data_IF_096468238763
#
_entry.id   IF_096468238763
#
_cell.length_a   1.000
_cell.length_b   1.000
_cell.length_c   1.000
_cell.angle_alpha   90.00
_cell.angle_beta   90.00
_cell.angle_gamma   90.00
#
_symmetry.space_group_name_H-M   'P 1'
#
loop_
_entity.id
_entity.type
_entity.pdbx_description
1 polymer ?
#
# COMPACT_ATOMS: atom_id res chain seq x y z
N UNK A 1 -52.07 65.77 -19.39
CA UNK A 1 -51.51 64.74 -18.27
C UNK A 1 -51.35 63.41 -19.45
N UNK A 2 -52.38 63.28 -20.42
CA UNK A 2 -51.84 62.00 -21.27
C UNK A 2 -50.89 62.22 -22.60
N UNK A 3 -50.29 63.19 -22.55
CA UNK A 3 -48.76 63.30 -23.14
C UNK A 3 -47.72 63.01 -22.57
N UNK A 4 -47.98 62.77 -20.85
CA UNK A 4 -46.39 63.32 -20.33
C UNK A 4 -46.49 60.93 -19.68
N UNK A 5 -47.53 60.70 -19.70
CA UNK A 5 -47.62 59.09 -19.77
C UNK A 5 -46.89 58.32 -20.69
N UNK A 6 -47.68 58.93 -22.09
CA UNK A 6 -47.05 58.36 -23.48
C UNK A 6 -45.32 58.21 -23.58
N UNK A 7 -44.73 59.64 -23.10
CA UNK A 7 -43.53 59.63 -22.83
C UNK A 7 -42.65 58.63 -22.04
N UNK A 8 -43.54 58.64 -20.60
CA UNK A 8 -43.04 57.60 -19.84
C UNK A 8 -43.01 55.87 -19.95
N UNK A 9 -43.90 55.82 -21.00
CA UNK A 9 -44.10 54.04 -21.35
C UNK A 9 -42.70 53.84 -22.86
N UNK A 10 -42.37 54.64 -23.13
CA UNK A 10 -41.22 54.84 -23.91
C UNK A 10 -40.31 54.38 -23.42
N UNK A 11 -39.59 54.52 -22.06
CA UNK A 11 -38.63 54.24 -21.24
C UNK A 11 -38.24 52.56 -20.89
N UNK A 12 -39.50 51.84 -20.96
CA UNK A 12 -39.62 50.48 -20.62
C UNK A 12 -38.92 49.54 -21.21
N UNK A 13 -39.50 49.72 -22.62
CA UNK A 13 -39.13 48.86 -23.47
C UNK A 13 -36.89 48.88 -23.99
N UNK A 14 -36.50 49.98 -23.48
CA UNK A 14 -35.08 50.35 -23.59
C UNK A 14 -34.29 49.37 -22.74
N UNK A 15 -34.64 49.27 -21.27
CA UNK A 15 -34.17 48.51 -20.11
C UNK A 15 -34.61 47.00 -20.62
N UNK A 16 -35.59 46.20 -21.29
CA UNK A 16 -35.31 44.65 -21.36
C UNK A 16 -34.25 44.45 -22.86
N UNK A 17 -34.26 45.41 -23.51
CA UNK A 17 -33.48 45.48 -24.79
C UNK A 17 -32.27 45.68 -24.85
N UNK A 18 -31.38 46.31 -23.70
CA UNK A 18 -30.13 46.71 -22.86
C UNK A 18 -29.76 45.23 -22.35
N UNK A 19 -30.74 44.42 -21.48
CA UNK A 19 -30.41 43.76 -20.66
C UNK A 19 -30.23 42.18 -21.66
N UNK A 20 -31.08 42.38 -23.07
CA UNK A 20 -31.15 41.46 -23.97
C UNK A 20 -29.44 41.44 -24.87
N UNK A 21 -29.11 42.82 -25.22
CA UNK A 21 -27.91 43.04 -25.74
C UNK A 21 -27.04 42.73 -24.69
N UNK A 22 -26.48 42.83 -23.46
CA UNK A 22 -25.66 42.56 -22.42
C UNK A 22 -25.87 41.17 -22.25
N UNK A 23 -27.03 40.41 -22.45
CA UNK A 23 -26.65 39.16 -21.98
C UNK A 23 -26.08 38.33 -23.59
N UNK A 24 -26.11 38.90 -24.81
CA UNK A 24 -25.96 38.56 -25.91
C UNK A 24 -24.46 39.08 -26.01
N UNK A 25 -23.81 40.24 -25.42
CA UNK A 25 -22.26 40.84 -24.94
C UNK A 25 -21.36 39.45 -24.51
N UNK A 26 -22.34 39.28 -23.57
CA UNK A 26 -21.60 38.21 -22.48
C UNK A 26 -21.43 36.88 -22.98
N UNK A 27 -22.72 36.70 -23.90
CA UNK A 27 -22.96 34.87 -24.31
C UNK A 27 -21.56 35.09 -25.28
N UNK A 28 -21.50 35.92 -26.19
CA UNK A 28 -20.40 36.09 -27.22
C UNK A 28 -19.20 35.76 -26.53
N UNK A 29 -18.67 37.01 -25.71
CA UNK A 29 -17.50 36.41 -24.78
C UNK A 29 -17.61 35.70 -23.86
N UNK A 30 -18.62 34.89 -23.89
CA UNK A 30 -18.02 33.42 -23.15
C UNK A 30 -18.15 32.21 -24.63
N UNK A 31 -18.34 32.29 -25.04
CA UNK A 31 -17.96 31.55 -26.60
C UNK A 31 -16.79 31.59 -27.64
N UNK A 32 -16.55 33.28 -27.32
CA UNK A 32 -15.03 32.92 -27.36
C UNK A 32 -13.72 33.14 -26.73
N UNK A 33 -13.78 32.96 -25.52
CA UNK A 33 -13.05 32.33 -24.72
C UNK A 33 -12.79 31.06 -24.28
N UNK A 34 -13.96 30.25 -24.46
CA UNK A 34 -14.00 28.23 -24.50
C UNK A 34 -13.30 27.81 -25.81
N UNK A 35 -13.60 29.05 -26.91
CA UNK A 35 -13.04 28.10 -28.39
C UNK A 35 -11.42 28.65 -28.21
N UNK A 36 -10.93 29.41 -27.46
CA UNK A 36 -9.72 29.83 -27.37
C UNK A 36 -9.05 28.96 -25.98
N UNK A 37 -9.52 28.50 -25.20
CA UNK A 37 -9.21 28.02 -23.69
C UNK A 37 -8.63 26.42 -24.25
N UNK A 38 -9.00 25.80 -25.34
CA UNK A 38 -9.09 24.71 -25.93
C UNK A 38 -7.50 24.76 -26.78
N UNK A 39 -7.48 25.58 -27.41
CA UNK A 39 -6.73 26.03 -28.27
C UNK A 39 -5.09 26.21 -27.31
N UNK A 40 -5.34 26.65 -26.30
CA UNK A 40 -4.33 27.28 -25.23
C UNK A 40 -3.87 25.89 -24.94
N UNK A 41 -4.74 25.03 -24.06
CA UNK A 41 -4.52 24.01 -23.59
C UNK A 41 -3.83 22.85 -24.70
N UNK A 42 -4.30 22.24 -25.50
CA UNK A 42 -3.15 21.92 -26.84
C UNK A 42 -1.95 22.42 -26.96
N UNK A 43 -2.04 23.42 -27.34
CA UNK A 43 -0.65 24.67 -27.42
C UNK A 43 0.02 24.14 -25.98
N UNK A 44 -0.35 24.08 -24.86
CA UNK A 44 0.65 23.79 -23.63
C UNK A 44 1.10 22.25 -23.93
N UNK A 45 0.04 21.35 -23.57
CA UNK A 45 0.33 20.07 -23.88
C UNK A 45 1.67 19.75 -24.76
N UNK A 46 1.45 20.43 -26.07
CA UNK A 46 2.29 20.15 -26.99
C UNK A 46 3.88 20.60 -26.71
N UNK A 47 4.34 22.13 -25.82
CA UNK A 47 4.92 22.31 -25.46
C UNK A 47 5.70 21.83 -24.24
N UNK A 48 4.82 21.27 -23.59
CA UNK A 48 5.44 20.54 -22.58
C UNK A 48 5.83 18.79 -22.89
N UNK A 49 5.63 18.17 -23.72
CA UNK A 49 5.90 16.90 -24.05
C UNK A 49 7.32 16.85 -25.00
N UNK A 50 8.42 16.06 -24.80
CA UNK A 50 8.71 15.65 -26.01
C UNK A 50 8.66 14.90 -27.07
N UNK A 51 8.51 15.03 -28.11
CA UNK A 51 7.91 13.65 -28.94
C UNK A 51 9.19 13.75 -29.83
N UNK A 52 9.73 12.29 -29.57
CA UNK A 52 10.57 11.86 -30.21
C UNK A 52 10.61 11.68 -31.98
N UNK A 53 9.49 10.92 -31.82
CA UNK A 53 8.75 9.97 -33.39
C UNK A 53 8.34 10.74 -34.28
N UNK A 54 7.32 12.49 -33.76
CA UNK A 54 7.05 14.00 -34.32
C UNK A 54 5.36 13.02 -34.74
N UNK A 55 4.44 12.34 -33.82
CA UNK A 55 3.31 11.64 -33.76
C UNK A 55 2.35 13.34 -33.79
N UNK A 56 2.93 14.20 -32.79
CA UNK A 56 2.21 15.93 -32.99
C UNK A 56 2.70 16.44 -34.05
N UNK A 57 3.21 16.41 -35.36
CA UNK A 57 3.26 17.00 -36.22
C UNK A 57 2.06 17.70 -36.79
N UNK A 58 0.90 17.31 -36.90
CA UNK A 58 -0.13 17.82 -37.01
C UNK A 58 -0.99 19.02 -36.42
N UNK A 59 -0.50 18.90 -34.93
CA UNK A 59 -0.97 19.89 -34.19
C UNK A 59 -0.15 21.38 -34.09
N UNK A 60 -0.45 21.99 -35.54
CA UNK A 60 -0.24 23.36 -36.42
C UNK A 60 -1.62 24.21 -36.05
N UNK A 61 -0.36 24.79 -35.14
CA UNK A 61 -1.69 26.47 -34.62
C UNK A 61 -1.46 27.44 -35.71
N UNK A 62 -1.21 27.33 -36.82
CA UNK A 62 -0.93 28.69 -37.62
C UNK A 62 -2.66 29.04 -38.30
N UNK A 63 -3.50 28.04 -38.53
CA UNK A 63 -4.87 27.99 -38.13
C UNK A 63 -6.08 28.78 -37.58
N UNK A 64 -6.97 28.77 -38.28
CA UNK A 64 -8.00 30.17 -37.91
C UNK A 64 -9.22 29.95 -38.25
N UNK A 65 -9.24 28.69 -38.78
CA UNK A 65 -10.93 28.09 -39.21
C UNK A 65 -11.11 27.52 -38.22
N UNK A 66 -12.84 27.77 -37.87
CA UNK A 66 -13.53 26.84 -36.71
C UNK A 66 -13.18 24.95 -36.95
N UNK A 67 -13.23 24.56 -35.61
CA UNK A 67 -12.79 22.90 -35.61
C UNK A 67 -11.42 22.85 -36.15
N UNK A 68 -10.66 23.27 -36.82
CA UNK A 68 -9.16 22.84 -36.86
C UNK A 68 -8.43 22.10 -36.07
N UNK A 69 -8.48 22.60 -34.90
CA UNK A 69 -7.86 21.47 -33.73
C UNK A 69 -8.33 20.24 -33.78
N UNK A 70 -10.12 19.71 -34.22
CA UNK A 70 -10.51 18.52 -34.00
C UNK A 70 -9.81 17.64 -35.17
N UNK A 71 -8.80 18.24 -35.94
CA UNK A 71 -8.20 17.31 -37.36
C UNK A 71 -6.53 16.81 -36.78
N UNK A 72 -6.35 17.45 -35.08
CA UNK A 72 -5.14 16.83 -34.66
C UNK A 72 -5.02 15.55 -34.24
N UNK A 73 -3.83 15.13 -34.62
CA UNK A 73 -3.56 13.09 -34.20
C UNK A 73 -4.25 13.76 -32.79
N UNK A 74 -5.10 12.24 -32.23
CA UNK A 74 -5.31 12.22 -31.30
C UNK A 74 -6.69 13.16 -30.17
N UNK A 75 -6.86 14.39 -31.22
CA UNK A 75 -8.03 15.18 -30.17
C UNK A 75 -9.47 14.39 -31.26
N UNK A 76 -10.09 14.26 -30.21
CA UNK A 76 -11.60 14.12 -30.45
C UNK A 76 -12.52 15.50 -29.71
N UNK A 77 -13.12 15.91 -30.63
CA UNK A 77 -13.97 17.05 -30.16
C UNK A 77 -15.15 16.49 -30.17
N UNK A 78 -16.24 17.80 -29.26
CA UNK A 78 -17.17 17.56 -28.81
C UNK A 78 -18.27 17.93 -30.24
N UNK A 79 -18.38 18.77 -31.36
CA UNK A 79 -18.33 18.81 -32.74
C UNK A 79 -17.53 19.06 -33.53
N UNK A 80 -17.43 18.32 -34.88
CA UNK A 80 -15.76 18.47 -35.88
C UNK A 80 -15.94 19.80 -36.20
N UNK A 81 -16.63 20.84 -36.05
CA UNK A 81 -16.96 22.55 -36.65
C UNK A 81 -16.32 23.31 -35.46
N UNK A 82 -16.53 22.55 -34.02
CA UNK A 82 -16.17 23.47 -32.60
C UNK A 82 -14.88 23.13 -32.38
N UNK A 83 -13.89 24.31 -31.80
CA UNK A 83 -13.06 23.93 -31.22
C UNK A 83 -13.30 23.40 -29.59
N UNK A 84 -13.50 22.46 -29.69
CA UNK A 84 -14.22 22.12 -28.06
C UNK A 84 -13.21 20.57 -27.82
N UNK A 85 -12.68 20.24 -27.03
CA UNK A 85 -11.89 19.36 -26.86
C UNK A 85 -13.02 18.02 -26.09
N UNK A 86 -13.45 17.09 -26.48
CA UNK A 86 -13.91 15.97 -26.08
C UNK A 86 -13.30 14.77 -25.27
N UNK A 87 -12.14 14.44 -26.05
CA UNK A 87 -11.12 13.56 -25.74
C UNK A 87 -9.56 13.53 -26.23
N UNK A 88 -8.51 13.51 -25.57
CA UNK A 88 -7.32 13.41 -26.13
C UNK A 88 -6.89 12.14 -25.57
N UNK A 89 -6.38 11.44 -27.02
CA UNK A 89 -5.53 9.76 -27.26
C UNK A 89 -4.55 10.52 -27.79
N UNK A 90 -3.45 10.23 -27.55
CA UNK A 90 -1.47 10.22 -27.39
C UNK A 90 -1.38 8.92 -27.01
N UNK A 91 -2.23 7.67 -26.96
CA UNK A 91 -1.71 6.22 -26.14
C UNK A 91 -0.47 5.88 -27.30
N UNK A 92 0.80 5.33 -27.13
CA UNK A 92 1.99 4.27 -27.90
C UNK A 92 2.02 5.26 -28.15
N UNK A 93 2.23 6.80 -28.48
CA UNK A 93 3.35 7.38 -29.27
C UNK A 93 4.59 7.62 -28.80
N UNK A 94 5.61 7.14 -27.90
CA UNK A 94 6.74 7.15 -27.78
C UNK A 94 7.30 8.56 -26.62
N UNK A 95 5.88 9.15 -26.13
CA UNK A 95 5.93 10.70 -25.91
C UNK A 95 6.20 10.59 -24.93
N UNK A 96 7.75 11.63 -23.95
CA UNK A 96 8.13 11.91 -22.68
C UNK A 96 8.01 13.01 -22.56
N UNK A 97 8.30 13.73 -21.11
CA UNK A 97 8.33 14.45 -20.33
C UNK A 97 7.59 13.96 -18.99
N UNK A 98 6.61 14.92 -18.18
CA UNK A 98 6.13 14.75 -17.14
C UNK A 98 4.51 15.10 -17.79
N UNK A 99 3.99 14.79 -16.54
CA UNK A 99 1.97 15.07 -16.97
C UNK A 99 1.63 16.61 -17.37
N UNK A 100 1.66 16.42 -18.09
CA UNK A 100 1.16 17.69 -19.15
C UNK A 100 0.10 18.44 -18.20
N UNK A 101 0.53 19.34 -17.33
CA UNK A 101 0.05 20.81 -16.70
C UNK A 101 -1.42 21.41 -17.49
N UNK A 102 -0.80 21.83 -18.87
CA UNK A 102 -1.62 22.15 -19.24
C UNK A 102 -3.20 21.76 -19.86
N UNK A 103 -3.54 20.30 -19.88
CA UNK A 103 -4.93 20.06 -19.62
C UNK A 103 -5.91 20.43 -18.72
N UNK A 104 -5.29 21.59 -17.80
CA UNK A 104 -6.84 22.00 -16.69
C UNK A 104 -7.46 23.33 -17.77
N UNK A 105 -6.51 23.85 -18.34
CA UNK A 105 -7.15 24.75 -19.55
C UNK A 105 -8.12 24.15 -20.66
N UNK A 106 -8.42 22.63 -20.88
CA UNK A 106 -8.88 22.00 -21.23
C UNK A 106 -10.78 22.01 -21.05
N UNK A 107 -10.87 23.06 -21.37
CA UNK A 107 -12.54 23.39 -20.67
C UNK A 107 -13.50 22.05 -20.76
N UNK A 108 -13.88 21.81 -21.69
CA UNK A 108 -14.96 20.28 -21.67
C UNK A 108 -14.20 19.16 -22.18
N UNK A 109 -13.12 18.98 -21.63
CA UNK A 109 -12.10 17.47 -21.51
C UNK A 109 -12.87 16.75 -20.82
N UNK A 110 -13.19 15.10 -21.37
CA UNK A 110 -14.03 14.23 -20.95
C UNK A 110 -12.97 12.84 -20.40
N UNK A 111 -11.88 13.00 -21.52
CA UNK A 111 -11.27 11.26 -21.86
C UNK A 111 -9.87 11.79 -21.62
N UNK A 112 -8.69 11.52 -21.12
CA UNK A 112 -7.33 11.43 -21.10
C UNK A 112 -6.58 10.46 -21.02
N UNK A 113 -5.94 9.85 -22.33
CA UNK A 113 -5.28 8.59 -22.55
C UNK A 113 -3.84 9.24 -23.18
N UNK A 114 -2.89 8.96 -21.89
CA UNK A 114 -1.84 9.19 -22.54
C UNK A 114 -0.80 7.79 -22.21
N UNK A 115 -1.54 6.61 -22.33
CA UNK A 115 -1.11 5.40 -22.11
C UNK A 115 0.14 4.81 -22.97
N UNK A 116 1.23 4.26 -22.73
CA UNK A 116 1.76 2.99 -23.62
C UNK A 116 3.22 4.30 -23.81
N UNK A 117 3.56 5.59 -23.01
CA UNK A 117 4.47 6.41 -23.41
C UNK A 117 5.53 6.68 -22.55
N UNK A 118 6.35 7.31 -22.34
CA UNK A 118 7.79 7.00 -21.54
C UNK A 118 7.90 8.28 -20.61
N UNK A 119 6.31 8.86 -19.87
CA UNK A 119 5.86 9.72 -19.50
C UNK A 119 6.70 9.54 -17.88
N UNK A 120 7.22 10.55 -17.17
CA UNK A 120 7.84 9.72 -15.97
C UNK A 120 7.35 11.41 -14.57
N UNK A 121 8.05 10.93 -13.49
CA UNK A 121 7.83 11.98 -12.66
C UNK A 121 6.55 11.42 -11.73
N UNK A 122 6.18 12.60 -11.17
CA UNK A 122 4.51 12.32 -10.19
C UNK A 122 3.49 12.27 -10.78
N UNK A 123 2.05 11.94 -10.68
CA UNK A 123 1.25 12.47 -10.60
C UNK A 123 0.48 13.36 -10.08
N UNK A 124 0.45 14.59 -10.39
CA UNK A 124 0.24 15.56 -10.06
C UNK A 124 -0.67 16.17 -8.39
N UNK A 125 -0.10 16.53 -7.24
CA UNK A 125 -0.69 16.18 -6.54
C UNK A 125 -2.32 17.01 -6.55
N UNK A 126 -2.32 18.14 -7.18
CA UNK A 126 -3.60 18.59 -7.31
C UNK A 126 -4.32 18.17 -8.59
N UNK A 127 -4.26 17.20 -9.03
CA UNK A 127 -4.68 16.31 -9.98
C UNK A 127 -6.22 16.90 -10.47
N UNK A 128 -7.16 17.01 -9.02
CA UNK A 128 -8.33 17.32 -9.53
C UNK A 128 -8.56 18.54 -9.99
N UNK A 129 -8.06 19.77 -9.92
CA UNK A 129 -7.78 20.69 -10.74
C UNK A 129 -7.24 21.05 -11.99
N UNK A 130 -6.94 19.85 -12.09
CA UNK A 130 -6.30 19.78 -13.85
C UNK A 130 -7.45 18.67 -14.67
N UNK A 131 -8.42 17.86 -14.36
CA UNK A 131 -8.81 16.95 -14.81
C UNK A 131 -10.27 16.51 -14.15
N UNK A 132 -10.72 17.76 -13.45
CA UNK A 132 -12.20 17.65 -12.78
C UNK A 132 -13.44 17.34 -13.30
N UNK A 133 -13.41 17.01 -14.42
CA UNK A 133 -14.51 17.08 -15.39
C UNK A 133 -14.13 15.68 -16.24
N UNK A 134 -13.04 14.94 -15.93
CA UNK A 134 -12.77 14.12 -16.70
C UNK A 134 -13.42 12.53 -16.19
N UNK A 135 -13.56 11.83 -17.28
CA UNK A 135 -14.41 10.09 -16.84
C UNK A 135 -13.79 9.44 -16.85
N UNK A 136 -12.57 9.70 -18.13
CA UNK A 136 -11.82 8.08 -18.08
C UNK A 136 -10.47 8.69 -18.15
N UNK A 137 -9.88 8.23 -17.89
CA UNK A 137 -8.42 8.77 -17.17
C UNK A 137 -7.06 7.47 -17.22
N UNK A 138 -6.76 7.32 -18.56
CA UNK A 138 -5.63 6.37 -19.06
C UNK A 138 -4.25 7.07 -18.85
N UNK A 139 -3.50 6.52 -17.45
CA UNK A 139 -2.15 6.92 -17.41
C UNK A 139 -1.39 5.44 -17.54
N UNK A 140 -1.88 4.31 -17.79
CA UNK A 140 -1.26 2.99 -17.88
C UNK A 140 0.10 2.35 -18.53
N UNK A 141 0.76 1.78 -18.26
CA UNK A 141 2.06 1.48 -19.10
C UNK A 141 2.95 2.71 -19.73
N UNK A 142 3.47 3.69 -18.45
CA UNK A 142 3.92 4.45 -18.47
C UNK A 142 5.41 4.44 -17.17
N UNK A 143 6.23 5.51 -17.25
CA UNK A 143 6.86 5.46 -15.99
C UNK A 143 7.00 6.33 -14.66
N UNK A 144 5.78 6.63 -14.71
CA UNK A 144 5.07 7.57 -13.50
C UNK A 144 5.66 7.24 -12.35
N UNK A 145 6.07 7.63 -10.66
CA UNK A 145 6.52 7.24 -10.06
C UNK A 145 5.79 8.20 -8.50
N UNK A 146 6.26 7.58 -7.53
CA UNK A 146 5.89 8.46 -6.24
C UNK A 146 4.25 7.59 -5.66
N UNK A 147 3.76 8.44 -4.72
CA UNK A 147 2.36 7.83 -3.79
C UNK A 147 1.06 8.13 -5.03
N UNK A 148 0.08 7.35 -5.33
CA UNK A 148 -1.29 8.10 -5.84
C UNK A 148 -1.75 9.34 -5.10
N UNK A 149 -2.02 10.07 -5.67
CA UNK A 149 -2.39 11.62 -4.83
C UNK A 149 -4.21 11.48 -4.30
N UNK A 150 -3.85 11.22 -3.36
CA UNK A 150 -5.32 11.27 -2.76
C UNK A 150 -6.42 12.59 -2.79
N UNK A 151 -5.82 13.25 -4.01
CA UNK A 151 -6.92 14.62 -3.98
C UNK A 151 -7.59 13.75 -5.88
N UNK A 152 -6.63 12.58 -6.23
CA UNK A 152 -7.71 11.75 -7.43
C UNK A 152 -9.28 11.16 -6.70
N UNK A 153 -9.48 11.29 -5.50
CA UNK A 153 -10.45 11.13 -5.09
C UNK A 153 -11.55 11.98 -5.24
N UNK A 154 -11.15 13.54 -5.61
CA UNK A 154 -12.08 14.55 -5.66
C UNK A 154 -12.61 14.38 -7.00
N UNK A 155 -12.06 13.45 -8.34
CA UNK A 155 -12.03 13.46 -9.81
C UNK A 155 -13.41 12.58 -9.89
N UNK A 156 -15.17 13.27 -9.25
CA UNK A 156 -15.96 12.69 -9.14
C UNK A 156 -17.13 12.20 -10.29
N UNK A 157 -16.56 12.10 -11.42
CA UNK A 157 -17.36 12.30 -12.22
C UNK A 157 -16.51 10.55 -13.27
N UNK A 158 -15.01 10.83 -12.72
CA UNK A 158 -14.20 9.24 -12.81
C UNK A 158 -15.28 7.88 -12.86
N UNK A 159 -15.31 7.29 -14.31
CA UNK A 159 -15.94 6.31 -14.58
C UNK A 159 -14.32 4.85 -14.60
N UNK A 160 -13.54 5.23 -15.50
CA UNK A 160 -12.18 4.78 -16.01
C UNK A 160 -10.80 5.36 -14.93
N UNK A 161 -10.34 4.32 -14.04
CA UNK A 161 -8.97 4.67 -13.76
C UNK A 161 -8.04 3.59 -14.26
N UNK A 162 -7.29 3.99 -14.86
CA UNK A 162 -5.83 2.95 -15.11
C UNK A 162 -4.70 3.47 -15.15
N UNK A 163 -3.80 2.70 -13.87
CA UNK A 163 -2.76 3.28 -13.52
C UNK A 163 -1.89 2.33 -13.50
N UNK A 164 -1.67 1.22 -14.30
CA UNK A 164 -1.44 -0.11 -14.47
C UNK A 164 -0.37 0.04 -15.53
N UNK A 165 1.29 -0.52 -15.08
CA UNK A 165 2.30 -0.81 -15.41
C UNK A 165 3.00 0.33 -15.37
N UNK A 166 3.30 0.70 -13.90
CA UNK A 166 3.95 2.24 -13.65
C UNK A 166 5.15 1.81 -12.89
N UNK A 167 5.46 3.05 -11.70
CA UNK A 167 6.33 2.82 -10.99
C UNK A 167 5.53 3.56 -9.36
N UNK A 168 4.16 3.07 -9.45
CA UNK A 168 3.84 3.83 -8.45
C UNK A 168 3.90 2.89 -7.39
N UNK A 169 4.51 3.84 -6.09
CA UNK A 169 4.70 3.42 -4.54
C UNK A 169 3.32 3.51 -3.60
N UNK A 170 3.90 3.28 -2.18
CA UNK A 170 2.78 3.82 -1.50
C UNK A 170 1.46 2.87 -1.06
N UNK A 171 0.66 3.45 -0.55
CA UNK A 171 -0.91 2.95 -0.56
C UNK A 171 -2.24 3.38 -1.41
N UNK A 172 -2.52 2.47 -2.38
CA UNK A 172 -4.14 2.96 -2.71
C UNK A 172 -4.68 3.94 -1.60
N UNK A 173 -4.92 5.31 -1.96
CA UNK A 173 -5.57 5.94 -1.10
C UNK A 173 -7.13 5.56 -0.59
N UNK A 174 -7.83 5.32 0.68
CA UNK A 174 -9.02 4.72 0.51
C UNK A 174 -10.06 5.24 -0.15
N UNK A 175 -9.69 7.33 -0.05
CA UNK A 175 -10.67 7.40 -0.60
C UNK A 175 -11.31 7.67 -2.09
N UNK A 176 -10.39 6.77 -2.70
CA UNK A 176 -10.89 6.23 -4.16
C UNK A 176 -11.95 5.29 -3.91
N UNK A 177 -11.76 4.58 -3.16
CA UNK A 177 -13.10 3.70 -3.15
C UNK A 177 -14.40 4.01 -3.01
N UNK A 178 -14.95 5.38 -2.88
CA UNK A 178 -15.67 6.38 -2.34
C UNK A 178 -15.98 7.51 -3.57
N UNK A 179 -15.58 6.94 -5.30
CA UNK A 179 -15.76 7.26 -6.57
C UNK A 179 -16.99 6.45 -6.71
N UNK A 180 -18.20 7.09 -6.25
CA UNK A 180 -19.23 7.01 -7.05
C UNK A 180 -19.58 6.03 -8.23
N UNK A 181 -19.15 7.29 -9.33
CA UNK A 181 -18.97 6.61 -10.77
C UNK A 181 -18.26 5.50 -11.08
N UNK A 182 -17.23 5.27 -10.32
CA UNK A 182 -16.03 4.22 -10.87
C UNK A 182 -16.12 3.13 -11.17
N UNK A 183 -15.98 2.27 -12.24
CA UNK A 183 -16.66 1.25 -12.98
C UNK A 183 -15.32 0.42 -12.83
N UNK A 184 -14.21 0.52 -13.85
CA UNK A 184 -12.75 0.32 -14.01
C UNK A 184 -11.62 0.94 -13.58
N UNK A 185 -11.31 0.19 -12.72
CA UNK A 185 -9.89 0.65 -11.89
C UNK A 185 -9.12 -0.95 -12.23
N UNK A 186 -7.50 0.52 -12.26
CA UNK A 186 -6.35 -0.89 -12.33
C UNK A 186 -5.37 -0.14 -12.05
N UNK A 187 -4.36 -0.74 -11.27
CA UNK A 187 -3.08 -0.60 -10.41
C UNK A 187 -2.31 -1.50 -11.01
N UNK A 188 -2.64 -2.75 -11.34
CA UNK A 188 -1.28 -4.01 -12.01
C UNK A 188 -0.08 -3.70 -12.28
N UNK A 189 0.77 -4.40 -11.60
CA UNK A 189 2.32 -4.07 -12.21
C UNK A 189 2.43 -2.78 -11.39
N UNK A 190 2.64 -2.54 -10.08
CA UNK A 190 3.05 -0.98 -9.96
C UNK A 190 3.74 -1.81 -8.33
N UNK A 191 4.33 -0.88 -7.60
CA UNK A 191 5.24 -1.00 -6.46
C UNK A 191 4.38 -0.82 -5.00
N UNK A 192 2.92 -0.87 -5.22
CA UNK A 192 1.77 -0.36 -3.85
C UNK A 192 2.00 -1.29 -3.09
N UNK A 193 1.47 -0.83 -1.83
CA UNK A 193 1.30 -1.87 -0.43
C UNK A 193 0.22 -1.45 0.48
N UNK A 194 -0.10 -2.28 1.47
CA UNK A 194 -1.25 -2.01 2.53
C UNK A 194 -2.55 -2.19 2.29
N UNK A 195 -3.82 -2.24 2.44
CA UNK A 195 -4.74 -2.99 1.88
C UNK A 195 -4.99 -1.97 0.79
N UNK A 196 -6.25 -2.84 0.27
CA UNK A 196 -6.66 -2.37 -1.11
C UNK A 196 -8.24 -1.75 -0.24
N UNK A 197 -8.57 -0.24 -0.86
CA UNK A 197 -9.87 -0.04 -0.23
C UNK A 197 -11.07 -0.88 -0.73
N UNK A 198 -12.04 -0.69 -0.05
CA UNK A 198 -13.18 -0.97 -0.62
C UNK A 198 -13.67 -0.05 -1.05
N UNK A 199 -14.68 -0.75 -2.13
CA UNK A 199 -15.21 0.01 -3.28
C UNK A 199 -17.19 0.25 -3.09
N UNK A 200 -17.51 1.42 -3.30
CA UNK A 200 -18.85 1.61 -2.73
C UNK A 200 -19.83 0.87 -3.50
N UNK A 201 -19.78 1.28 -5.16
CA UNK A 201 -20.51 1.27 -6.18
C UNK A 201 -19.93 0.06 -7.17
N UNK A 202 -18.38 -0.55 -7.32
CA UNK A 202 -18.36 -1.25 -7.35
C UNK A 202 -17.24 -2.31 -7.10
N UNK A 203 -17.50 -3.64 -7.77
CA UNK A 203 -17.01 -4.66 -7.41
C UNK A 203 -15.22 -4.93 -8.68
N UNK A 204 -14.45 -4.08 -8.09
CA UNK A 204 -13.20 -4.30 -8.60
C UNK A 204 -12.70 -5.84 -8.41
N UNK A 205 -12.04 -6.59 -9.58
CA UNK A 205 -11.38 -8.34 -9.42
C UNK A 205 -10.07 -7.94 -9.14
N UNK A 206 -9.72 -9.18 -8.71
CA UNK A 206 -8.18 -9.34 -8.26
C UNK A 206 -7.30 -9.16 -8.80
N UNK A 207 -7.66 -9.52 -10.25
CA UNK A 207 -6.73 -9.15 -11.20
C UNK A 207 -6.14 -7.63 -11.60
N UNK A 208 -7.18 -6.59 -11.29
CA UNK A 208 -6.71 -5.17 -10.98
C UNK A 208 -5.71 -4.37 -9.85
N UNK A 209 -5.19 -5.63 -9.28
CA UNK A 209 -4.18 -5.38 -8.78
C UNK A 209 -2.90 -6.02 -8.43
N UNK A 210 -3.14 -7.19 -9.34
CA UNK A 210 -1.90 -8.29 -9.59
C UNK A 210 -0.74 -7.53 -10.13
N UNK A 211 0.30 -8.64 -9.46
CA UNK A 211 1.91 -7.90 -9.49
C UNK A 211 1.98 -6.63 -8.34
N UNK A 212 1.56 -6.17 -7.17
CA UNK A 212 1.64 -5.32 -6.37
C UNK A 212 2.20 -6.54 -4.93
N UNK A 213 3.32 -6.94 -5.06
CA UNK A 213 3.71 -7.43 -3.56
C UNK A 213 3.30 -7.06 -2.31
N UNK A 214 2.94 -5.83 -1.42
CA UNK A 214 2.35 -5.63 -0.64
C UNK A 214 0.84 -4.95 -0.76
N UNK A 215 0.22 -5.26 -1.51
CA UNK A 215 -1.11 -5.12 -1.50
C UNK A 215 -1.87 -6.34 -1.01
N UNK A 216 -2.76 -6.65 -0.14
CA UNK A 216 -3.51 -7.07 0.52
C UNK A 216 -4.66 -6.61 1.21
N UNK A 217 -5.73 -7.99 1.59
CA UNK A 217 -6.96 -7.46 1.25
C UNK A 217 -8.19 -7.70 0.50
N UNK A 218 -9.10 -7.89 0.88
CA UNK A 218 -10.10 -8.65 -0.10
C UNK A 218 -10.21 -7.33 -1.81
N UNK A 219 -10.28 -8.20 -2.59
CA UNK A 219 -10.31 -9.27 -2.90
C UNK A 219 -8.77 -9.81 -2.99
N UNK A 220 -7.65 -9.95 -2.64
CA UNK A 220 -6.32 -10.42 -2.12
C UNK A 220 -5.99 -11.03 -1.04
N UNK A 221 -5.54 -12.12 -0.56
CA UNK A 221 -5.22 -12.76 0.32
C UNK A 221 -4.85 -11.59 1.70
N UNK A 222 -5.78 -11.28 2.60
CA UNK A 222 -5.63 -10.68 3.59
C UNK A 222 -4.36 -10.43 4.34
N UNK A 223 -4.48 -9.12 4.91
CA UNK A 223 -3.50 -8.19 5.54
C UNK A 223 -2.88 -9.14 6.63
N UNK A 224 -1.47 -9.75 6.36
CA UNK A 224 -0.80 -9.88 7.73
C UNK A 224 -0.78 -9.04 8.38
N UNK A 225 -1.74 -8.79 9.76
CA UNK A 225 -1.35 -8.30 11.30
C UNK A 225 0.14 -8.60 11.50
N UNK A 226 0.14 -7.46 12.44
CA UNK A 226 2.02 -8.11 13.36
C UNK A 226 1.33 -9.32 13.70
N UNK A 227 2.48 -10.37 13.54
CA UNK A 227 2.22 -11.65 13.90
C UNK A 227 2.00 -11.48 15.64
N UNK A 228 1.08 -11.99 15.70
CA UNK A 228 0.77 -12.35 17.59
C UNK A 228 1.46 -13.68 17.43
N UNK A 229 2.63 -13.11 17.91
CA UNK A 229 3.09 -13.99 18.38
C UNK A 229 2.32 -14.66 19.54
N UNK A 230 1.85 -15.99 19.32
CA UNK A 230 1.76 -16.57 20.15
C UNK A 230 3.24 -17.08 21.11
N UNK A 231 2.91 -16.72 22.31
CA UNK A 231 3.55 -17.01 23.35
C UNK A 231 2.83 -18.04 23.66
N UNK A 232 3.14 -18.70 22.95
CA UNK A 232 3.65 -20.53 24.01
C UNK A 232 4.68 -20.20 24.40
N UNK A 233 3.43 -20.37 26.02
CA UNK A 233 4.55 -20.83 27.20
C UNK A 233 6.06 -21.46 26.90
N UNK A 234 6.54 -21.11 26.97
CA UNK A 234 7.81 -21.96 27.00
C UNK A 234 8.29 -22.64 27.92
N UNK A 235 7.50 -24.21 28.62
CA UNK A 235 6.86 -24.75 29.54
C UNK A 235 8.52 -25.75 29.12
N UNK A 236 9.86 -25.36 29.22
CA UNK A 236 10.69 -25.87 28.76
C UNK A 236 11.61 -25.98 30.45
N UNK A 237 11.48 -26.93 31.09
CA UNK A 237 12.95 -27.27 31.56
C UNK A 237 13.30 -26.64 32.57
N UNK A 238 12.34 -26.42 33.94
CA UNK A 238 12.92 -25.68 35.41
C UNK A 238 13.04 -27.32 36.39
N UNK A 239 13.51 -27.96 35.73
CA UNK A 239 13.00 -29.53 36.10
C UNK A 239 14.46 -30.65 36.06
N UNK A 240 15.64 -30.24 35.61
CA UNK A 240 16.79 -30.91 35.45
C UNK A 240 18.01 -30.65 36.19
N UNK A 241 18.03 -29.31 36.26
CA UNK A 241 19.62 -28.40 36.19
C UNK A 241 20.04 -28.70 37.96
N UNK A 242 19.11 -28.88 38.70
CA UNK A 242 19.45 -28.38 40.06
C UNK A 242 20.28 -30.33 40.61
N UNK A 243 19.95 -31.40 40.13
CA UNK A 243 19.81 -32.73 40.43
C UNK A 243 20.95 -33.28 40.21
N UNK A 244 21.72 -32.46 39.02
CA UNK A 244 23.57 -32.91 38.42
C UNK A 244 24.44 -32.52 39.48
N UNK A 245 24.07 -31.16 39.95
CA UNK A 245 25.40 -30.36 40.89
C UNK A 245 25.31 -31.24 42.56
N UNK A 246 24.54 -31.43 43.04
CA UNK A 246 24.25 -32.48 44.21
C UNK A 246 24.65 -33.65 44.02
N UNK A 247 24.55 -34.26 42.71
CA UNK A 247 25.02 -35.90 43.09
C UNK A 247 26.91 -36.01 42.73
N UNK A 248 27.54 -34.31 42.64
CA UNK A 248 28.99 -34.62 41.87
C UNK A 248 29.81 -34.16 43.44
N UNK A 249 29.04 -33.08 44.29
CA UNK A 249 29.43 -33.06 45.45
C UNK A 249 29.59 -34.07 46.09
N UNK A 250 28.51 -34.73 46.56
CA UNK A 250 28.39 -35.97 47.33
C UNK A 250 29.41 -36.96 46.91
N UNK A 251 29.72 -37.17 45.69
CA UNK A 251 30.88 -38.24 44.90
C UNK A 251 32.23 -37.85 45.38
N UNK A 252 32.08 -36.61 44.99
CA UNK A 252 33.89 -35.98 45.81
C UNK A 252 33.91 -36.10 47.25
N UNK A 253 32.85 -35.90 48.00
CA UNK A 253 33.21 -36.22 48.98
C UNK A 253 33.40 -37.50 49.94
N UNK A 254 32.98 -38.23 48.98
CA UNK A 254 33.40 -39.88 49.58
C UNK A 254 34.47 -40.05 49.24
N UNK A 255 35.19 -39.54 48.01
CA UNK A 255 36.43 -40.06 47.62
C UNK A 255 37.63 -39.33 48.67
N UNK A 256 37.04 -38.13 49.14
CA UNK A 256 38.15 -37.41 50.08
C UNK A 256 37.75 -38.03 51.15
N UNK A 257 36.93 -38.85 51.64
CA UNK A 257 37.17 -39.23 52.95
C UNK A 257 37.93 -41.14 52.80
N UNK A 258 37.30 -41.26 51.68
CA UNK A 258 37.78 -43.08 51.73
C UNK A 258 39.54 -42.03 51.78
N UNK A 259 39.94 -41.39 51.12
CA UNK A 259 41.44 -41.18 50.80
C UNK A 259 41.99 -41.23 52.06
N UNK A 260 41.32 -40.07 52.98
CA UNK A 260 41.75 -39.59 54.81
C UNK A 260 41.72 -41.25 55.08
N UNK A 261 40.94 -41.86 55.06
CA UNK A 261 40.83 -43.27 55.84
C UNK A 261 42.15 -44.22 55.28
N UNK A 262 42.46 -44.26 54.01
CA UNK A 262 43.13 -44.91 53.59
C UNK A 262 44.74 -44.17 54.48
N UNK A 263 44.98 -42.98 54.10
CA UNK A 263 46.08 -42.55 55.10
C UNK A 263 46.04 -42.94 56.64
N UNK A 264 44.72 -42.56 57.18
CA UNK A 264 45.12 -43.14 58.22
C UNK A 264 45.55 -44.45 58.99
N UNK A 265 44.89 -45.66 57.89
CA UNK A 265 45.68 -47.10 57.60
C UNK A 265 46.87 -47.32 57.06
N UNK A 266 47.84 -46.34 57.27
CA UNK A 266 49.02 -46.44 56.44
C UNK A 266 50.20 -45.80 57.39
N UNK A 267 49.64 -45.27 58.35
CA UNK A 267 49.99 -44.51 60.14
C UNK A 267 50.36 -45.80 61.10
N UNK A 268 49.16 -46.61 61.13
CA UNK A 268 49.06 -47.55 62.14
C UNK A 268 50.26 -49.14 62.06
N UNK A 269 51.12 -49.03 61.04
CA UNK A 269 52.11 -50.16 60.99
C UNK A 269 53.29 -49.84 60.54
N UNK A 270 54.10 -49.26 61.53
CA UNK A 270 55.54 -49.32 60.80
C UNK A 270 56.62 -50.33 62.19
N UNK A 271 56.64 -51.14 62.21
CA UNK A 271 57.67 -52.41 62.69
C UNK A 271 56.38 -53.82 62.47
N UNK A 272 56.81 -54.42 61.79
CA UNK A 272 56.33 -56.23 61.66
C UNK A 272 57.22 -57.18 62.75
N UNK A 273 56.78 -57.25 64.00
CA UNK A 273 57.31 -58.50 64.66
C UNK A 273 57.01 -58.42 66.18
N UNK A 274 56.03 -59.59 66.58
CA UNK A 274 56.07 -60.29 67.79
C UNK A 274 55.29 -60.98 67.76
N UNK A 275 55.18 -62.35 67.16
CA UNK A 275 54.82 -63.88 68.08
C UNK A 275 55.05 -63.74 69.90
N UNK A 276 53.73 -64.23 70.39
CA UNK A 276 53.73 -64.97 71.63
C UNK A 276 53.59 -64.62 73.19
N UNK A 277 52.98 -64.91 73.91
CA UNK A 277 52.18 -65.02 75.39
C UNK A 277 51.66 -63.83 75.71
N UNK A 278 50.43 -63.96 76.35
CA UNK A 278 49.84 -65.43 77.35
C UNK A 278 48.33 -65.78 77.68
N UNK A 279 47.74 -66.56 78.17
CA UNK A 279 46.48 -67.14 78.42
C UNK A 279 46.16 -66.07 80.19
N UNK A 280 45.37 -66.11 80.70
CA UNK A 280 44.53 -66.52 81.69
C UNK A 280 42.88 -65.57 81.92
N UNK A 281 42.05 -66.10 82.07
CA UNK A 281 41.02 -65.80 82.94
C UNK A 281 40.02 -64.72 82.72
N UNK A 282 38.57 -64.30 82.48
CA UNK A 282 37.53 -64.90 82.76
C UNK A 282 36.32 -63.89 82.73
N UNK A 283 35.22 -64.41 82.21
CA UNK A 283 34.48 -65.42 82.78
C UNK A 283 33.42 -65.47 81.59
N UNK A 284 32.28 -66.74 81.70
CA UNK A 284 31.30 -66.74 81.11
C UNK A 284 29.90 -66.35 81.97
N UNK A 285 29.31 -65.60 81.13
CA UNK A 285 27.81 -65.69 81.23
C UNK A 285 26.81 -66.04 80.18
N UNK A 286 26.37 -67.00 80.09
CA UNK A 286 25.12 -67.70 79.26
C UNK A 286 24.00 -66.64 79.00
N UNK A 287 23.74 -66.05 77.53
CA UNK A 287 22.49 -66.84 76.74
C UNK A 287 21.31 -66.95 77.38
N UNK A 288 19.97 -66.68 76.78
CA UNK A 288 18.68 -67.56 76.27
C UNK A 288 17.62 -66.02 75.80
N UNK A 289 17.39 -66.20 74.57
CA UNK A 289 16.98 -67.13 73.25
C UNK A 289 15.71 -67.07 73.09
N UNK A 290 15.68 -66.82 71.57
CA UNK A 290 14.68 -67.02 71.22
C UNK A 290 13.16 -65.92 70.78
N UNK A 291 12.66 -65.48 69.35
CA UNK A 291 11.17 -66.11 68.72
C UNK A 291 11.80 -65.81 67.54
N UNK A 292 11.83 -66.52 66.27
CA UNK A 292 10.24 -66.61 65.90
C UNK A 292 9.15 -65.43 65.26
N UNK A 293 9.28 -65.35 64.46
CA UNK A 293 8.88 -65.80 62.59
C UNK A 293 8.27 -64.54 61.81
N UNK A 294 8.42 -65.01 60.48
CA UNK A 294 7.68 -64.38 59.28
C UNK A 294 7.33 -62.77 59.27
N UNK A 295 7.63 -62.69 58.25
CA UNK A 295 6.67 -62.76 56.32
C UNK A 295 5.71 -62.47 55.98
N UNK A 296 4.98 -61.60 54.76
CA UNK A 296 3.91 -61.82 54.32
C UNK A 296 4.39 -60.05 53.28
N UNK A 297 5.44 -60.27 52.13
CA UNK A 297 4.66 -60.27 50.68
C UNK A 297 3.27 -59.51 50.64
N UNK A 298 3.30 -58.54 50.31
CA UNK A 298 2.96 -58.48 48.87
C UNK A 298 1.64 -59.34 48.21
N UNK A 299 0.96 -58.50 47.30
CA UNK A 299 0.10 -58.33 46.12
C UNK A 299 -1.22 -57.67 46.16
N UNK A 300 -1.02 -56.47 44.78
CA UNK A 300 -1.59 -56.85 43.47
C UNK A 300 -3.10 -56.77 43.78
N UNK A 301 -3.87 -56.10 43.63
CA UNK A 301 -5.19 -55.76 42.73
C UNK A 301 -5.08 -53.39 42.88
#
# INVERSE_FOLDING_TARGET
>A
MIAVVMSMLSGFRVLPALVSIFIWLLVIESFGHAAQTDIDCLRAIKISLEDPFNYLSSWNFDNTTEGYICKFAGVECWHPDENKVLNIRLADMGLRGEFPLGVSSCSSLTGFDISGNNIRGNIPSNISKLIGFVTSLDLSSNRFSGEIPVDLANCSYLNILKLDKNQLTGQIPPQIGLLSRLKEFSVTRNQLTGPVPRFINATIPAESYANNQGLCGDPLPPCQGPSKKNHTPAILGGGVGGSLLGALGISIGIIFFLRKRSRKKREDDPLGNKWAINIKGAKRIKARYTFFLRKFLCLTY
#
